data_IF_221620867603
#
_entry.id   IF_221620867603
#
_cell.length_a   1.000
_cell.length_b   1.000
_cell.length_c   1.000
_cell.angle_alpha   90.00
_cell.angle_beta   90.00
_cell.angle_gamma   90.00
#
_symmetry.space_group_name_H-M   'P 1'
#
loop_
_entity.id
_entity.type
_entity.pdbx_description
1 polymer ?
#
# COMPACT_ATOMS: atom_id res chain seq x y z
N UNK A 1 14.16 -29.99 4.51
CA UNK A 1 14.94 -29.06 4.64
C UNK A 1 15.23 -28.10 4.33
N UNK A 2 15.35 -26.70 4.67
CA UNK A 2 16.20 -25.42 3.90
C UNK A 2 17.62 -25.93 3.26
N UNK A 3 17.55 -25.38 1.94
CA UNK A 3 18.93 -26.08 1.21
C UNK A 3 19.91 -24.76 1.39
N UNK A 4 18.99 -23.56 2.28
CA UNK A 4 19.98 -22.55 2.80
C UNK A 4 20.69 -22.90 4.22
N UNK A 5 21.51 -22.28 4.85
CA UNK A 5 22.09 -22.62 5.90
C UNK A 5 21.54 -20.60 6.76
N UNK A 6 21.49 -20.70 7.72
CA UNK A 6 20.94 -19.79 8.29
C UNK A 6 22.41 -18.66 8.09
N UNK A 7 23.69 -19.28 8.13
CA UNK A 7 24.53 -18.45 7.81
C UNK A 7 24.62 -17.51 6.90
N UNK A 8 24.46 -18.32 5.53
CA UNK A 8 24.12 -17.71 4.28
C UNK A 8 22.90 -16.22 4.44
N UNK A 9 21.67 -16.69 4.78
CA UNK A 9 20.74 -16.03 4.93
C UNK A 9 21.53 -14.91 5.41
N UNK A 10 22.00 -14.73 6.92
CA UNK A 10 22.92 -13.45 7.63
C UNK A 10 23.89 -13.12 6.67
N UNK A 11 24.46 -13.86 5.74
CA UNK A 11 25.99 -12.94 5.25
C UNK A 11 24.62 -12.16 3.67
N UNK A 12 23.52 -12.70 3.69
CA UNK A 12 23.03 -11.64 2.47
C UNK A 12 22.39 -10.76 3.22
N UNK A 13 21.94 -10.78 4.53
CA UNK A 13 21.33 -9.64 5.48
C UNK A 13 22.23 -8.71 5.29
N UNK A 14 23.85 -9.35 6.29
CA UNK A 14 24.50 -8.53 6.20
C UNK A 14 25.06 -7.35 4.82
N UNK A 15 25.23 -8.12 3.86
CA UNK A 15 25.25 -7.51 2.73
C UNK A 15 24.24 -6.11 1.96
N UNK A 16 22.90 -6.22 2.58
CA UNK A 16 21.90 -5.34 2.81
C UNK A 16 22.40 -4.39 3.84
N UNK A 17 23.33 -3.89 4.43
CA UNK A 17 24.04 -3.24 5.90
C UNK A 17 22.90 -4.03 7.10
N UNK A 18 22.66 -4.99 7.21
CA UNK A 18 22.22 -5.74 8.14
C UNK A 18 20.14 -5.93 8.67
N UNK A 19 20.41 -6.31 9.38
CA UNK A 19 18.36 -5.88 9.66
C UNK A 19 18.23 -4.12 10.12
N UNK A 20 18.97 -3.74 10.55
CA UNK A 20 18.66 -2.79 11.21
C UNK A 20 18.65 -1.55 9.89
N UNK A 21 19.21 -2.02 8.89
CA UNK A 21 19.21 -1.36 7.70
C UNK A 21 18.12 -1.57 7.00
N UNK A 22 17.49 -2.29 6.93
CA UNK A 22 16.24 -3.16 5.95
C UNK A 22 14.94 -2.56 6.58
N UNK A 23 14.56 -1.54 5.83
CA UNK A 23 13.15 -0.75 6.48
C UNK A 23 12.15 -1.71 5.75
N UNK A 24 12.21 -2.21 4.91
CA UNK A 24 10.83 -3.26 4.38
C UNK A 24 11.76 -4.32 3.31
N UNK A 25 10.69 -4.94 3.15
CA UNK A 25 10.84 -6.16 2.27
C UNK A 25 9.79 -6.23 1.11
N UNK A 26 9.47 -6.29 0.20
CA UNK A 26 9.09 -7.27 -0.84
C UNK A 26 9.42 -7.94 -1.60
N UNK A 27 9.54 -9.06 -1.54
CA UNK A 27 10.33 -10.39 -1.76
C UNK A 27 9.17 -11.24 -3.14
N UNK A 28 9.65 -11.16 -4.56
CA UNK A 28 8.73 -12.28 -5.17
C UNK A 28 9.33 -12.81 -5.75
N UNK A 29 8.92 -14.35 -6.32
CA UNK A 29 9.52 -15.42 -6.75
C UNK A 29 11.11 -15.59 -6.88
N UNK A 30 10.92 -14.18 -7.92
CA UNK A 30 12.36 -14.35 -8.42
C UNK A 30 13.56 -13.11 -8.10
N UNK A 31 12.98 -11.94 -7.51
CA UNK A 31 13.23 -10.88 -6.86
C UNK A 31 13.28 -10.85 -5.17
N UNK A 32 14.57 -10.25 -4.66
CA UNK A 32 14.64 -9.75 -3.32
C UNK A 32 14.52 -8.24 -3.65
N UNK A 33 13.44 -7.79 -3.27
CA UNK A 33 13.35 -5.94 -3.17
C UNK A 33 12.96 -5.77 -1.47
N UNK A 34 14.40 -4.88 -1.46
CA UNK A 34 14.71 -4.50 -0.05
C UNK A 34 15.29 -2.92 -0.61
N UNK A 35 14.13 -2.31 1.07
CA UNK A 35 14.09 -0.48 1.16
C UNK A 35 15.40 -0.46 2.01
N UNK A 36 16.18 0.37 2.11
CA UNK A 36 17.16 0.54 2.54
C UNK A 36 17.35 2.01 3.18
N UNK A 37 17.89 2.20 4.69
CA UNK A 37 17.76 3.88 5.88
C UNK A 37 18.93 3.92 4.91
N UNK A 38 20.13 3.29 4.22
CA UNK A 38 21.31 4.17 3.77
C UNK A 38 22.05 2.98 2.65
N UNK A 39 22.22 3.43 1.68
CA UNK A 39 22.42 2.72 0.50
C UNK A 39 24.00 2.50 0.91
N UNK A 40 24.58 3.91 1.13
CA UNK A 40 26.03 3.59 1.53
C UNK A 40 26.61 2.02 1.79
N UNK A 41 25.70 1.61 2.59
CA UNK A 41 25.61 0.35 3.41
C UNK A 41 25.75 -1.02 2.47
N UNK A 42 25.19 -0.78 1.27
CA UNK A 42 24.73 -1.90 0.63
C UNK A 42 26.43 -2.23 -0.06
N UNK A 43 26.32 -3.67 0.19
CA UNK A 43 28.00 -4.31 -0.49
C UNK A 43 27.08 -5.10 -1.63
N UNK A 44 27.43 -4.76 -2.89
CA UNK A 44 26.87 -5.03 -4.33
C UNK A 44 27.84 -6.52 -4.54
N UNK A 45 29.23 -5.99 -3.53
CA UNK A 45 30.10 -7.12 -4.58
C UNK A 45 29.91 -8.28 -3.42
N UNK A 46 29.23 -8.16 -2.68
CA UNK A 46 29.16 -9.24 -2.01
C UNK A 46 27.52 -10.79 -2.00
N UNK A 47 27.03 -9.17 -2.63
CA UNK A 47 25.81 -10.05 -3.29
C UNK A 47 26.22 -10.63 -4.64
N UNK A 48 27.16 -10.56 -5.57
CA UNK A 48 27.69 -11.05 -6.37
C UNK A 48 28.08 -12.46 -6.29
N UNK A 49 28.87 -12.31 -4.97
CA UNK A 49 29.63 -13.62 -5.14
C UNK A 49 28.96 -14.50 -3.67
N UNK A 50 27.70 -14.16 -3.48
CA UNK A 50 26.63 -14.57 -2.70
C UNK A 50 25.75 -15.05 -3.79
N UNK A 51 25.88 -15.26 -4.80
CA UNK A 51 25.28 -15.34 -6.28
C UNK A 51 23.63 -14.33 -6.56
N UNK A 52 23.95 -13.54 -6.72
CA UNK A 52 23.10 -12.45 -7.15
C UNK A 52 23.44 -12.22 -8.52
N UNK A 53 22.14 -12.58 -9.63
CA UNK A 53 22.51 -12.34 -10.84
C UNK A 53 22.24 -10.92 -11.58
N UNK A 54 21.35 -10.22 -10.77
CA UNK A 54 21.42 -8.95 -11.22
C UNK A 54 20.83 -7.58 -10.12
N UNK A 55 21.57 -6.45 -9.86
CA UNK A 55 21.43 -5.65 -8.84
C UNK A 55 21.14 -4.52 -9.62
N UNK A 56 19.66 -3.92 -9.27
CA UNK A 56 19.22 -2.78 -9.44
C UNK A 56 19.38 -2.03 -7.95
N UNK A 57 20.22 -0.54 -8.29
CA UNK A 57 19.73 -0.14 -7.25
C UNK A 57 19.09 1.46 -7.22
N UNK A 58 17.76 1.87 -6.73
CA UNK A 58 17.22 2.76 -7.10
C UNK A 58 17.75 4.24 -6.09
N UNK A 59 18.24 5.08 -6.17
CA UNK A 59 19.25 5.54 -5.43
C UNK A 59 18.04 7.00 -4.64
N UNK A 60 16.89 7.58 -5.50
CA UNK A 60 15.97 8.06 -5.32
C UNK A 60 15.18 7.70 -4.49
N UNK A 61 14.99 6.47 -4.39
CA UNK A 61 14.06 5.94 -3.16
C UNK A 61 14.70 4.86 -2.32
N UNK A 62 16.10 5.11 -2.25
CA UNK A 62 16.36 3.85 -1.16
C UNK A 62 16.32 2.10 -1.81
N UNK A 63 15.89 2.28 -2.58
CA UNK A 63 15.41 0.50 -3.19
C UNK A 63 16.36 0.63 -3.52
N UNK A 64 16.16 -1.30 -3.54
CA UNK A 64 17.24 -2.65 -4.04
C UNK A 64 16.57 -3.23 -3.89
N UNK A 65 16.91 -3.97 -5.81
CA UNK A 65 16.15 -5.27 -6.04
C UNK A 65 17.40 -5.80 -6.65
N UNK A 66 17.52 -7.22 -6.11
CA UNK A 66 18.22 -8.50 -6.46
C UNK A 66 17.50 -9.36 -7.09
N UNK A 67 17.88 -10.17 -8.32
CA UNK A 67 18.00 -11.25 -8.57
C UNK A 67 18.41 -12.57 -8.30
N UNK A 68 17.93 -13.46 -7.95
CA UNK A 68 18.58 -15.16 -7.35
C UNK A 68 18.23 -15.91 -8.32
N UNK A 69 18.95 -17.01 -8.97
CA UNK A 69 18.77 -17.85 -9.57
C UNK A 69 17.47 -18.98 -9.03
N UNK A 70 17.51 -18.60 -7.40
CA UNK A 70 16.79 -19.75 -6.57
C UNK A 70 15.73 -18.63 -5.45
N UNK A 71 15.46 -17.42 -5.90
CA UNK A 71 14.87 -16.54 -4.87
C UNK A 71 13.53 -16.93 -4.71
N UNK A 72 12.65 -17.99 -5.05
CA UNK A 72 11.67 -18.36 -4.02
C UNK A 72 12.24 -18.95 -2.83
N UNK A 73 12.83 -19.81 -2.96
CA UNK A 73 13.67 -20.58 -1.58
C UNK A 73 14.55 -19.44 -0.21
N UNK A 74 14.56 -18.74 -1.25
CA UNK A 74 15.60 -17.55 -0.23
C UNK A 74 14.28 -17.14 0.33
N UNK A 75 13.35 -16.65 -0.15
CA UNK A 75 12.54 -15.55 0.48
C UNK A 75 11.69 -16.68 1.59
N UNK A 76 11.70 -18.02 1.50
CA UNK A 76 10.55 -18.74 1.91
C UNK A 76 11.11 -18.77 3.35
N UNK A 77 13.30 -19.29 3.03
CA UNK A 77 13.99 -19.31 4.02
C UNK A 77 14.13 -18.01 4.69
N UNK A 78 14.26 -16.77 4.54
CA UNK A 78 14.44 -15.58 5.06
C UNK A 78 13.08 -15.32 6.20
N UNK A 79 12.09 -15.78 5.54
CA UNK A 79 10.71 -15.47 6.17
C UNK A 79 10.52 -16.24 7.44
N UNK A 80 10.67 -17.55 7.23
CA UNK A 80 10.88 -18.32 8.26
C UNK A 80 12.15 -18.33 9.25
N UNK A 81 12.93 -17.22 8.99
CA UNK A 81 14.28 -17.77 10.17
C UNK A 81 14.40 -15.74 10.49
N UNK A 82 13.17 -14.67 10.28
CA UNK A 82 13.58 -13.47 10.55
C UNK A 82 13.95 -13.45 12.00
N UNK A 83 13.33 -14.45 12.61
CA UNK A 83 13.22 -13.90 14.16
C UNK A 83 14.99 -15.01 14.80
N UNK A 84 15.65 -15.50 14.31
CA UNK A 84 16.53 -16.07 14.79
C UNK A 84 17.75 -14.70 13.94
N UNK A 85 18.03 -14.65 12.70
CA UNK A 85 18.54 -13.87 12.11
C UNK A 85 18.65 -12.19 12.85
N UNK A 86 17.34 -11.97 13.35
CA UNK A 86 17.25 -10.76 14.03
C UNK A 86 17.73 -10.66 15.37
N UNK A 87 18.41 -12.24 16.48
CA UNK A 87 18.88 -12.38 17.28
C UNK A 87 20.20 -12.41 17.43
N UNK A 88 21.03 -13.35 15.99
CA UNK A 88 22.00 -12.47 15.71
C UNK A 88 23.45 -11.59 14.89
N UNK A 89 22.14 -10.73 14.76
CA UNK A 89 22.50 -8.93 14.08
C UNK A 89 22.53 -8.18 15.33
N UNK A 90 22.08 -8.90 16.71
CA UNK A 90 21.92 -7.41 18.04
C UNK A 90 23.26 -7.50 18.57
N UNK A 91 24.47 -8.58 18.51
CA UNK A 91 25.19 -8.45 19.15
C UNK A 91 26.73 -7.67 18.74
N UNK A 92 26.85 -6.28 18.42
CA UNK A 92 27.50 -5.09 18.96
C UNK A 92 27.60 -4.06 18.27
N UNK A 93 27.17 -3.02 19.81
CA UNK A 93 27.16 -1.46 20.04
C UNK A 93 28.40 -0.35 19.26
N UNK A 94 27.91 0.83 19.01
CA UNK A 94 26.98 1.71 19.88
C UNK A 94 27.35 3.30 18.91
N UNK A 95 26.21 4.08 19.24
CA UNK A 95 26.61 5.71 19.08
C UNK A 95 27.27 6.65 18.19
N UNK A 96 26.34 7.64 17.54
CA UNK A 96 26.56 9.02 18.50
C UNK A 96 25.22 9.68 18.24
N UNK A 97 25.53 10.53 19.31
CA UNK A 97 24.41 11.49 19.78
C UNK A 97 24.60 13.28 19.32
N UNK A 98 23.00 13.62 19.41
CA UNK A 98 22.87 14.89 19.15
C UNK A 98 21.44 15.47 19.53
N UNK A 99 20.96 15.92 20.44
CA UNK A 99 19.65 16.41 20.64
C UNK A 99 19.63 18.29 19.92
N UNK A 100 18.67 18.99 19.74
CA UNK A 100 17.85 18.78 20.84
C UNK A 100 16.33 19.46 19.56
N UNK A 101 15.19 19.54 20.06
CA UNK A 101 14.34 20.39 21.50
C UNK A 101 12.74 20.38 21.46
N UNK A 102 12.34 20.52 22.46
CA UNK A 102 11.07 20.36 22.76
C UNK A 102 9.58 20.89 21.95
N UNK A 103 8.98 20.10 21.83
CA UNK A 103 8.00 20.57 21.00
C UNK A 103 6.75 19.91 21.70
N UNK A 104 5.90 20.38 22.80
CA UNK A 104 4.07 19.57 23.45
C UNK A 104 3.85 19.05 22.68
N UNK A 105 4.12 17.78 23.12
CA UNK A 105 2.06 16.92 22.55
C UNK A 105 1.52 17.47 22.71
N UNK A 106 0.53 17.62 21.53
CA UNK A 106 -0.98 18.00 21.87
C UNK A 106 -1.28 16.08 21.16
N UNK A 107 -2.27 16.05 22.07
CA UNK A 107 -2.94 14.36 22.68
C UNK A 107 -4.07 15.06 21.07
N UNK A 108 -3.50 14.61 20.06
CA UNK A 108 -4.36 15.20 18.74
C UNK A 108 -5.82 13.54 18.97
N UNK A 109 -6.85 13.95 19.26
CA UNK A 109 -7.77 13.02 19.22
C UNK A 109 -7.75 12.49 17.52
N UNK A 110 -7.42 11.25 17.03
CA UNK A 110 -7.05 10.94 15.45
C UNK A 110 -8.93 10.61 15.52
N UNK A 111 -9.59 11.53 14.33
CA UNK A 111 -10.53 12.05 13.67
C UNK A 111 -11.20 10.11 12.95
N UNK A 112 -12.59 9.89 13.56
CA UNK A 112 -12.73 8.47 12.38
C UNK A 112 -13.66 9.13 11.20
N UNK A 113 -13.81 10.37 11.06
CA UNK A 113 -14.46 10.92 9.75
C UNK A 113 -13.99 10.00 8.14
N UNK A 114 -14.79 9.82 7.61
CA UNK A 114 -15.21 9.41 6.13
C UNK A 114 -15.35 10.83 5.45
N UNK A 115 -14.82 11.28 4.48
CA UNK A 115 -14.94 11.96 3.78
C UNK A 115 -15.14 11.72 2.39
N UNK A 116 -16.57 12.49 1.67
CA UNK A 116 -16.91 11.41 0.00
C UNK A 116 -15.62 12.13 -1.37
N UNK A 117 -14.98 10.68 -1.31
CA UNK A 117 -14.01 10.58 -2.70
C UNK A 117 -14.65 11.48 -3.67
N UNK A 118 -15.84 11.68 -4.46
CA UNK A 118 -16.84 11.90 -5.34
C UNK A 118 -17.87 12.34 -4.91
N UNK A 119 -18.42 13.13 -5.62
CA UNK A 119 -19.85 13.07 -5.72
C UNK A 119 -20.81 11.96 -6.67
N UNK A 120 -21.92 11.53 -5.57
CA UNK A 120 -22.77 10.64 -6.12
C UNK A 120 -24.06 10.14 -5.29
N UNK A 121 -24.56 8.89 -6.08
CA UNK A 121 -25.44 8.30 -5.37
C UNK A 121 -24.55 6.88 -4.69
N UNK A 122 -25.11 6.51 -3.01
CA UNK A 122 -24.68 5.81 -2.64
C UNK A 122 -25.37 4.26 -2.28
N UNK A 123 -24.77 3.57 -2.72
CA UNK A 123 -25.53 2.20 -2.60
C UNK A 123 -24.55 1.31 -2.10
N UNK A 124 -25.49 0.05 -1.43
CA UNK A 124 -25.06 -0.94 -0.62
C UNK A 124 -24.28 -2.03 -1.81
N UNK A 125 -22.93 -2.72 -1.51
CA UNK A 125 -22.07 -3.74 -2.44
C UNK A 125 -23.09 -5.01 -2.60
N UNK A 126 -24.59 -5.14 -1.77
CA UNK A 126 -24.86 -6.28 -2.67
C UNK A 126 -26.08 -5.97 -3.86
N UNK A 127 -25.37 -5.20 -4.26
CA UNK A 127 -26.03 -4.40 -5.49
C UNK A 127 -25.06 -5.06 -6.70
N UNK A 128 -23.98 -5.32 -6.51
CA UNK A 128 -23.10 -5.46 -7.23
C UNK A 128 -23.27 -6.95 -7.41
N UNK A 129 -22.69 -7.15 -9.07
CA UNK A 129 -22.97 -8.19 -9.83
C UNK A 129 -21.62 -8.85 -9.75
N UNK A 130 -20.99 -9.09 -8.14
CA UNK A 130 -19.87 -10.07 -7.73
C UNK A 130 -20.06 -10.08 -6.20
N UNK A 131 -19.89 -11.66 -6.07
CA UNK A 131 -19.94 -12.44 -5.16
C UNK A 131 -19.25 -11.99 -3.88
N UNK A 132 -17.88 -11.45 -4.24
CA UNK A 132 -17.32 -11.55 -3.09
C UNK A 132 -17.55 -10.35 -2.17
N UNK A 133 -17.55 -9.13 -3.08
CA UNK A 133 -17.84 -7.88 -2.61
C UNK A 133 -19.42 -7.84 -2.00
N UNK A 134 -20.36 -8.22 -2.87
CA UNK A 134 -21.57 -8.44 -2.92
C UNK A 134 -21.91 -9.03 -0.91
N UNK A 135 -21.32 -10.48 -0.82
CA UNK A 135 -21.10 -10.61 0.35
C UNK A 135 -20.23 -10.27 1.46
N UNK A 136 -19.55 -9.01 1.19
CA UNK A 136 -18.71 -8.70 2.39
C UNK A 136 -17.51 -9.03 2.82
N UNK A 137 -17.05 -10.08 2.12
CA UNK A 137 -15.95 -11.26 2.30
C UNK A 137 -14.37 -9.63 2.54
N UNK A 138 -14.18 -8.78 1.84
CA UNK A 138 -13.56 -8.42 1.99
C UNK A 138 -13.27 -7.24 3.41
N UNK A 139 -14.63 -6.84 3.71
CA UNK A 139 -15.40 -6.50 4.52
C UNK A 139 -16.48 -5.27 4.31
N UNK A 140 -17.42 -4.65 5.20
CA UNK A 140 -18.25 -3.39 5.37
C UNK A 140 -17.83 -2.60 4.25
N UNK A 141 -18.39 -1.83 3.53
CA UNK A 141 -18.85 -1.05 2.12
C UNK A 141 -19.88 -0.67 1.94
N UNK A 142 -19.20 0.50 1.05
CA UNK A 142 -20.74 0.81 -0.08
C UNK A 142 -20.12 1.35 -1.43
N UNK A 143 -20.88 1.56 -2.67
CA UNK A 143 -20.67 2.04 -4.00
C UNK A 143 -21.24 3.35 -4.05
N UNK A 144 -20.31 3.98 -4.25
CA UNK A 144 -20.48 5.57 -4.54
C UNK A 144 -20.54 5.60 -6.53
N UNK A 145 -22.15 6.04 -6.68
CA UNK A 145 -22.03 6.03 -8.70
C UNK A 145 -21.32 7.42 -8.91
N UNK A 146 -20.47 7.34 -9.72
CA UNK A 146 -20.14 8.72 -10.40
C UNK A 146 -21.18 9.12 -11.32
N UNK A 147 -21.26 10.20 -11.83
CA UNK A 147 -21.94 10.91 -12.96
C UNK A 147 -21.40 10.66 -14.51
N UNK A 148 -22.26 9.52 -15.42
CA UNK A 148 -21.67 9.50 -16.38
C UNK A 148 -21.50 9.88 -17.45
N UNK A 149 -22.03 11.38 -17.10
CA UNK A 149 -22.16 12.49 -18.46
C UNK A 149 -20.88 12.86 -18.26
N UNK A 150 -19.88 12.88 -17.02
CA UNK A 150 -18.41 13.24 -17.29
C UNK A 150 -17.60 13.03 -17.90
N UNK A 151 -16.23 13.43 -18.53
CA UNK A 151 -15.55 13.30 -18.94
C UNK A 151 -14.10 12.47 -18.17
N UNK A 152 -14.41 13.26 -17.10
CA UNK A 152 -13.24 12.61 -16.16
C UNK A 152 -13.77 13.29 -14.85
N UNK A 153 -13.23 12.87 -13.92
CA UNK A 153 -13.67 13.00 -12.75
C UNK A 153 -12.01 12.66 -11.54
N UNK A 154 -11.91 13.37 -10.61
CA UNK A 154 -10.75 13.46 -9.91
C UNK A 154 -11.50 12.50 -8.61
N UNK A 155 -11.08 11.53 -7.90
CA UNK A 155 -11.78 11.12 -6.83
C UNK A 155 -10.19 11.07 -6.05
N UNK A 156 -10.90 11.65 -4.88
CA UNK A 156 -10.10 12.38 -3.25
C UNK A 156 -9.88 11.54 -2.61
N UNK A 157 -8.46 11.32 -1.58
CA UNK A 157 -8.80 10.51 -0.66
C UNK A 157 -9.63 11.10 0.46
N UNK A 158 -10.21 9.75 1.59
CA UNK A 158 -11.37 10.00 2.23
C UNK A 158 -11.02 10.24 3.55
N UNK A 159 -9.49 10.67 3.77
CA UNK A 159 -9.14 10.82 5.12
C UNK A 159 -7.29 10.46 5.23
N UNK A 160 -6.85 11.72 5.99
CA UNK A 160 -5.04 11.35 5.99
C UNK A 160 -4.82 9.77 6.13
N UNK A 161 -3.97 9.22 5.29
CA UNK A 161 -3.64 8.19 4.73
C UNK A 161 -2.24 8.22 4.28
N UNK A 162 -1.42 6.76 4.61
CA UNK A 162 -0.30 5.97 3.87
C UNK A 162 -0.79 5.24 3.15
N UNK A 163 -0.36 5.56 1.66
CA UNK A 163 -0.89 4.40 0.21
C UNK A 163 0.14 3.31 1.05
N UNK A 164 -0.89 2.23 1.00
CA UNK A 164 0.01 0.67 1.01
C UNK A 164 -0.11 -0.58 0.20
N UNK A 165 -0.81 0.12 -0.91
CA UNK A 165 -0.75 -0.48 -1.81
C UNK A 165 -1.84 0.21 -3.36
N UNK A 166 -0.61 -0.02 -4.56
CA UNK A 166 -1.19 0.23 -5.53
C UNK A 166 -0.65 -0.90 -6.39
N UNK A 167 -1.85 -1.55 -7.66
CA UNK A 167 -1.31 -2.08 -8.39
C UNK A 167 -1.12 -1.58 -9.51
N UNK A 168 -0.22 -2.47 -10.82
CA UNK A 168 0.29 -2.17 -12.13
C UNK A 168 -0.70 -1.58 -12.25
N UNK A 169 -2.13 -1.77 -13.08
CA UNK A 169 -3.17 -1.66 -13.51
C UNK A 169 -3.43 -0.41 -12.76
N UNK A 170 -3.52 0.25 -11.67
CA UNK A 170 -4.26 1.28 -10.90
C UNK A 170 -5.70 1.05 -10.73
N UNK A 171 -6.00 -0.36 -10.64
CA UNK A 171 -7.90 -0.57 -10.52
C UNK A 171 -8.28 -0.32 -9.18
N UNK A 172 -7.27 -0.24 -8.01
CA UNK A 172 -7.53 -0.08 -7.11
C UNK A 172 -6.37 0.44 -5.78
N UNK A 173 -6.66 0.62 -4.17
CA UNK A 173 -5.77 1.16 -3.90
C UNK A 173 -6.29 1.04 -2.43
N UNK A 174 -5.02 0.72 -1.26
CA UNK A 174 -5.35 0.30 0.14
C UNK A 174 -4.48 1.67 0.61
N UNK A 175 -5.60 1.80 1.43
CA UNK A 175 -5.12 3.40 2.27
C UNK A 175 -5.55 2.66 3.95
N UNK A 176 -4.23 3.26 4.58
CA UNK A 176 -4.04 3.10 5.68
C UNK A 176 -4.06 4.22 6.82
N UNK A 177 -4.37 4.38 7.65
CA UNK A 177 -4.78 5.87 7.83
C UNK A 177 -4.14 5.80 9.57
N UNK A 178 -3.62 7.03 10.42
CA UNK A 178 -3.00 6.81 11.45
C UNK A 178 -3.99 6.55 12.78
N UNK A 179 -5.01 5.94 12.73
CA UNK A 179 -6.15 6.51 13.41
C UNK A 179 -6.42 4.75 13.52
N UNK A 180 -5.49 3.76 12.60
CA UNK A 180 -6.14 2.73 12.24
C UNK A 180 -7.24 1.69 11.79
N UNK A 181 -7.71 2.56 10.87
CA UNK A 181 -8.26 2.50 9.60
C UNK A 181 -7.79 2.29 8.89
N UNK A 182 -8.41 0.88 7.48
CA UNK A 182 -7.63 0.16 6.71
C UNK A 182 -8.73 -0.06 5.59
N UNK A 183 -8.48 0.81 4.51
CA UNK A 183 -9.84 0.39 3.18
C UNK A 183 -8.89 0.07 1.84
N UNK A 184 -9.74 -0.16 1.54
CA UNK A 184 -9.84 -0.44 -0.35
C UNK A 184 -10.83 0.15 -1.08
N UNK A 185 -10.23 1.27 -1.68
CA UNK A 185 -11.04 1.55 -2.80
C UNK A 185 -10.68 0.72 -4.04
N UNK A 186 -12.17 0.96 -5.19
CA UNK A 186 -11.65 0.52 -6.36
C UNK A 186 -12.58 1.18 -7.37
N UNK A 187 -11.98 1.30 -8.07
CA UNK A 187 -11.71 2.36 -9.12
C UNK A 187 -12.73 1.86 -10.37
N UNK A 188 -14.17 1.29 -10.32
CA UNK A 188 -14.44 0.88 -11.12
C UNK A 188 -14.25 -1.20 -10.92
N UNK A 189 -15.66 -1.63 -11.27
CA UNK A 189 -15.68 -3.04 -10.33
C UNK A 189 -15.28 -3.92 -11.80
N UNK A 190 -14.95 -3.57 -12.63
CA UNK A 190 -14.33 -3.80 -14.06
C UNK A 190 -13.37 -3.22 -14.47
N UNK A 191 -12.22 -2.05 -13.95
CA UNK A 191 -11.72 -1.42 -14.69
C UNK A 191 -9.94 -2.32 -14.63
N UNK A 192 -9.83 -3.51 -13.96
CA UNK A 192 -8.90 -4.06 -13.84
C UNK A 192 -8.66 -4.16 -15.73
N UNK A 193 -9.91 -4.33 -16.26
CA UNK A 193 -9.72 -4.79 -17.89
C UNK A 193 -8.83 -3.63 -18.01
N UNK A 194 -9.47 -2.29 -17.91
CA UNK A 194 -8.34 -1.08 -18.29
C UNK A 194 -6.87 -1.55 -18.33
N UNK A 195 -6.41 -2.14 -17.89
CA UNK A 195 -4.57 -2.56 -17.92
C UNK A 195 -4.33 -1.05 -17.38
N UNK A 196 -4.64 0.35 -16.44
CA UNK A 196 -4.17 1.20 -16.05
C UNK A 196 -5.17 2.21 -17.41
N UNK A 197 -5.13 2.08 -18.22
CA UNK A 197 -5.50 3.37 -19.77
C UNK A 197 -6.57 3.91 -18.24
N UNK A 198 -6.70 5.16 -18.98
CA UNK A 198 -7.52 6.31 -17.94
C UNK A 198 -8.03 6.14 -16.51
N UNK A 199 -6.23 5.40 -15.88
CA UNK A 199 -6.47 5.79 -14.50
C UNK A 199 -4.88 6.40 -14.12
N UNK A 200 -5.01 7.12 -13.46
CA UNK A 200 -3.86 8.21 -13.33
C UNK A 200 -3.76 8.72 -11.68
N UNK A 201 -2.58 8.05 -11.26
CA UNK A 201 -2.59 8.77 -9.57
C UNK A 201 -1.77 9.84 -9.66
N UNK A 202 -1.50 10.87 -8.77
CA UNK A 202 0.00 11.58 -8.86
C UNK A 202 0.53 11.25 -7.48
N UNK A 203 0.01 10.37 -6.70
CA UNK A 203 0.32 9.47 -6.14
C UNK A 203 1.26 8.26 -6.03
N UNK A 204 2.22 7.49 -5.22
CA UNK A 204 2.71 6.51 -5.38
C UNK A 204 2.91 5.79 -4.43
N UNK A 205 3.38 4.27 -4.16
CA UNK A 205 3.20 3.50 -3.09
C UNK A 205 3.67 3.86 -2.23
N UNK A 206 3.71 4.06 -0.86
CA UNK A 206 4.21 4.58 0.43
C UNK A 206 3.81 6.08 0.53
N UNK A 207 3.68 6.94 -0.38
CA UNK A 207 3.00 7.95 -0.19
C UNK A 207 2.28 8.28 0.95
N UNK A 208 2.54 9.76 1.93
CA UNK A 208 1.50 10.12 2.17
C UNK A 208 0.14 11.15 1.63
N UNK A 209 -1.04 10.86 1.93
CA UNK A 209 -2.07 11.80 1.43
C UNK A 209 -2.82 12.11 2.63
N UNK A 210 -3.08 13.29 2.26
CA UNK A 210 -3.60 14.69 3.37
C UNK A 210 -5.39 14.08 2.64
N UNK A 211 -6.57 14.59 3.77
CA UNK A 211 -8.01 13.86 3.36
C UNK A 211 -8.35 15.05 2.17
N UNK A 212 -9.02 14.81 1.30
CA UNK A 212 -9.52 15.76 0.19
C UNK A 212 -8.27 16.04 -0.68
N UNK A 213 -7.01 15.73 -0.78
CA UNK A 213 -6.21 15.54 -2.12
C UNK A 213 -6.39 14.62 -3.03
N UNK A 214 -6.37 14.95 -4.31
CA UNK A 214 -6.35 14.28 -5.23
C UNK A 214 -5.58 12.69 -5.21
N UNK A 215 -6.60 11.35 -4.95
CA UNK A 215 -5.92 10.45 -4.91
C UNK A 215 -5.55 9.64 -6.25
N UNK A 216 -6.61 9.83 -7.22
CA UNK A 216 -7.00 9.35 -9.01
C UNK A 216 -7.73 9.98 -9.32
N UNK A 217 -7.29 10.13 -10.60
CA UNK A 217 -8.12 10.64 -11.95
C UNK A 217 -8.33 9.50 -13.08
N UNK A 218 -9.64 9.99 -13.20
CA UNK A 218 -10.45 8.82 -13.80
C UNK A 218 -10.50 9.41 -15.49
N UNK A 219 -10.58 9.00 -16.56
CA UNK A 219 -10.57 9.16 -17.64
C UNK A 219 -12.22 8.14 -18.22
N UNK A 220 -12.94 9.48 -17.83
CA UNK A 220 -14.59 8.29 -17.90
C UNK A 220 -14.94 7.86 -20.07
N UNK A 221 -13.79 9.06 -20.40
CA UNK A 221 -14.54 8.22 -21.96
C UNK A 221 -13.48 6.75 -21.89
N UNK A 222 -12.52 6.39 -21.49
CA UNK A 222 -12.07 5.44 -21.50
C UNK A 222 -12.56 4.19 -20.88
N UNK A 223 -13.72 4.71 -19.78
CA UNK A 223 -14.65 3.67 -18.95
C UNK A 223 -15.81 3.64 -20.04
N UNK A 224 -15.62 4.34 -20.29
CA UNK A 224 -17.51 4.15 -22.02
C UNK A 224 -16.98 3.21 -22.79
N UNK A 225 -15.95 3.52 -23.30
CA UNK A 225 -15.11 3.04 -24.38
C UNK A 225 -15.43 1.70 -24.37
N UNK A 226 -14.93 0.77 -22.99
CA UNK A 226 -14.82 -0.31 -22.60
C UNK A 226 -16.05 -0.90 -22.10
N UNK A 227 -17.47 -0.09 -21.64
CA UNK A 227 -18.43 -0.63 -20.96
C UNK A 227 -17.95 -0.48 -19.83
N UNK A 228 -16.78 -0.04 -18.97
CA UNK A 228 -16.99 -0.26 -17.12
C UNK A 228 -17.47 0.93 -16.81
N UNK A 229 -17.95 0.35 -15.51
CA UNK A 229 -18.97 1.49 -15.07
C UNK A 229 -18.08 2.05 -13.77
N UNK A 230 -18.40 3.56 -13.93
CA UNK A 230 -17.21 4.86 -12.80
C UNK A 230 -18.18 4.33 -11.15
N UNK A 231 -17.85 3.21 -10.87
CA UNK A 231 -18.39 3.25 -9.54
C UNK A 231 -17.59 3.31 -8.55
N UNK A 232 -17.32 3.81 -7.48
CA UNK A 232 -16.51 3.93 -6.59
C UNK A 232 -17.11 3.10 -5.50
N UNK A 233 -16.17 1.37 -5.46
CA UNK A 233 -16.24 0.77 -4.34
C UNK A 233 -15.37 1.24 -3.47
N UNK A 234 -15.91 0.85 -1.60
CA UNK A 234 -15.32 1.45 -0.96
C UNK A 234 -15.56 0.45 0.22
N UNK A 235 -14.40 -0.17 0.77
CA UNK A 235 -14.42 -1.85 1.41
C UNK A 235 -13.51 -1.47 3.02
N UNK A 236 -14.29 -1.36 3.83
CA UNK A 236 -13.13 -1.51 4.95
C UNK A 236 -12.25 -3.16 4.94
N UNK A 237 -10.99 -3.46 5.14
CA UNK A 237 -10.27 -4.46 5.14
C UNK A 237 -10.52 -5.32 6.53
N UNK A 238 -10.19 -6.59 6.41
CA UNK A 238 -9.83 -7.51 7.97
C UNK A 238 -8.88 -6.67 8.88
N UNK A 239 -7.87 -6.41 8.04
CA UNK A 239 -6.84 -5.48 9.24
C UNK A 239 -6.99 -3.93 9.57
N UNK A 240 -8.05 -3.48 8.96
CA UNK A 240 -8.99 -2.26 9.87
C UNK A 240 -9.39 -2.59 11.41
N UNK A 241 -8.89 -1.62 12.02
CA UNK A 241 -9.59 -1.47 13.82
C UNK A 241 -10.95 -1.43 13.32
N UNK A 242 -11.42 -0.51 12.50
CA UNK A 242 -13.29 0.22 12.35
C UNK A 242 -13.66 -1.19 11.61
N UNK A 243 -14.56 -1.82 11.69
CA UNK A 243 -15.89 -2.79 10.70
C UNK A 243 -16.69 -2.25 10.21
N UNK A 244 -17.38 -0.71 10.57
CA UNK A 244 -18.43 -0.18 10.29
C UNK A 244 -18.79 1.24 9.52
N UNK A 245 -19.55 1.39 8.77
CA UNK A 245 -19.69 2.98 8.32
C UNK A 245 -21.16 3.27 9.30
N UNK A 246 -21.64 4.20 10.25
CA UNK A 246 -22.34 4.61 10.85
C UNK A 246 -22.30 6.47 10.08
N UNK A 247 -23.41 6.64 10.64
CA UNK A 247 -23.89 7.98 9.83
C UNK A 247 -23.75 7.98 8.52
N UNK A 248 -23.71 7.16 7.66
CA UNK A 248 -24.12 7.04 5.88
C UNK A 248 -24.96 7.54 5.60
N UNK A 249 -24.42 8.60 4.93
CA UNK A 249 -25.27 9.36 4.14
C UNK A 249 -25.77 8.63 2.06
N UNK A 250 -27.03 8.68 1.79
CA UNK A 250 -27.50 8.32 0.83
C UNK A 250 -26.83 8.99 -0.91
N UNK A 251 -26.23 9.93 -0.23
CA UNK A 251 -25.58 11.26 -1.38
C UNK A 251 -24.74 11.52 -0.89
N UNK A 252 -23.24 11.26 -1.49
CA UNK A 252 -22.35 11.78 -1.62
C UNK A 252 -22.02 13.08 -2.09
N UNK A 253 -21.47 14.12 -1.52
CA UNK A 253 -20.89 15.44 -2.42
C UNK A 253 -19.15 15.58 -2.09
N UNK A 254 -18.64 15.29 -2.80
CA UNK A 254 -17.25 15.47 -3.16
C UNK A 254 -16.48 16.56 -2.10
N UNK A 255 -15.26 15.22 -0.96
CA UNK A 255 -15.20 16.70 0.54
C UNK A 255 -15.84 16.70 1.18
N UNK A 256 -16.70 16.45 1.18
CA UNK A 256 -17.95 16.60 3.15
C UNK A 256 -17.76 15.55 3.27
N UNK A 257 -18.10 15.52 4.56
CA UNK A 257 -18.25 14.34 5.78
C UNK A 257 -19.63 13.42 4.78
N UNK A 258 -18.75 12.06 4.92
CA UNK A 258 -20.21 11.10 4.06
C UNK A 258 -20.32 9.87 5.10
N UNK A 259 -19.46 9.90 6.14
CA UNK A 259 -19.76 9.13 7.29
C UNK A 259 -18.61 8.93 8.40
N UNK A 260 -19.25 8.19 9.35
CA UNK A 260 -18.15 7.85 10.32
C UNK A 260 -17.53 6.31 10.47
N UNK A 261 -16.47 6.14 10.83
CA UNK A 261 -15.66 4.96 11.08
C UNK A 261 -16.07 4.69 12.35
N UNK A 262 -16.54 3.20 12.77
CA UNK A 262 -17.05 2.57 13.86
C UNK A 262 -16.53 0.95 14.22
#
# INVERSE_FOLDING_TARGET
MSKYQVQHLTEIINAFGGTNNIVAYNNCVDQLRYDLKDLSLLNTDALKQLGAGSINVFDGAKHVQVTFENAEELNQAIKQNLTEIASKCNNQQSSENCGCDSKKEVKQELSNDFYAPLSGLVSSLNTLNDDVLAKNLVGKGFIIQADKSLNKVDVLAPFDAKITMIPANKSQVILKANNGAELVMLFGLDSYKLDGIGLTSPKALNDTIKANEVLMQLDLTKFNELNVKPNIIVALTADSKYQEFTELSDQAIQGQLLAKLS
#
